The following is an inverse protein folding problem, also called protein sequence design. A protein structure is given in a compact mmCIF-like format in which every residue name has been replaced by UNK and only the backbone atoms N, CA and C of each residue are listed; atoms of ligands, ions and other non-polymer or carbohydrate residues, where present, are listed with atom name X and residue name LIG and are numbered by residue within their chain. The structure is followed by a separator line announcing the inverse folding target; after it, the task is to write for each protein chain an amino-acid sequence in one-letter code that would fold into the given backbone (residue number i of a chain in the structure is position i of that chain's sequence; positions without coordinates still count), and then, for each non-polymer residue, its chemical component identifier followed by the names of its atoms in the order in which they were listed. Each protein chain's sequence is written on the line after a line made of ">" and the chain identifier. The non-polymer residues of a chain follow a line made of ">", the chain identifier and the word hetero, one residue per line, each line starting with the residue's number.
data_IF_140650728149
#
_entry.id   IF_140650728149
#
_cell.length_a   1.000
_cell.length_b   1.000
_cell.length_c   1.000
_cell.angle_alpha   90.00
_cell.angle_beta   90.00
_cell.angle_gamma   90.00
#
_symmetry.space_group_name_H-M   'P 1'
#
loop_
_entity.id
_entity.type
_entity.pdbx_description
1 polymer ?
#
# COMPACT_ATOMS: atom_id res chain seq x y z
N UNK A 1 20.32 -4.71 18.17
CA UNK A 1 18.57 -4.31 18.22
C UNK A 1 18.41 -3.14 17.68
N UNK A 2 17.52 -3.06 16.76
CA UNK A 2 17.10 -1.45 16.32
C UNK A 2 15.53 -1.66 15.93
N UNK A 3 14.96 -0.57 16.44
CA UNK A 3 13.73 -0.49 16.46
C UNK A 3 13.26 1.27 15.20
N UNK A 4 12.42 0.84 14.62
CA UNK A 4 11.89 1.94 13.33
C UNK A 4 10.48 1.79 13.26
N UNK A 5 10.29 3.26 13.39
CA UNK A 5 8.73 3.78 13.52
C UNK A 5 8.72 4.64 12.49
N UNK A 6 7.54 4.60 11.80
CA UNK A 6 7.36 5.23 10.27
C UNK A 6 6.17 6.10 10.49
N UNK A 7 6.10 7.41 10.35
CA UNK A 7 4.83 7.70 10.04
C UNK A 7 4.49 8.89 8.76
N UNK A 8 3.80 8.91 7.42
CA UNK A 8 3.82 9.27 6.97
C UNK A 8 2.27 9.65 5.93
N UNK A 9 1.85 10.62 5.39
CA UNK A 9 0.99 10.80 4.36
C UNK A 9 1.08 10.43 3.06
N UNK A 10 -0.18 10.12 2.45
CA UNK A 10 0.01 10.00 1.02
C UNK A 10 -1.22 10.96 0.39
N UNK A 11 -0.68 11.51 -0.40
CA UNK A 11 -2.25 12.43 -1.47
C UNK A 11 -1.75 12.54 -2.46
N UNK A 12 -2.99 11.60 -3.75
CA UNK A 12 -3.05 11.39 -4.82
C UNK A 12 -3.45 13.14 -5.49
N UNK A 13 -2.70 13.64 -6.34
CA UNK A 13 -3.20 14.25 -7.22
C UNK A 13 -3.74 13.86 -8.48
N UNK A 14 -4.57 14.29 -9.24
CA UNK A 14 -4.99 13.97 -9.79
C UNK A 14 -6.87 13.72 -10.32
N UNK A 15 -7.49 13.60 -11.25
CA UNK A 15 -8.70 13.51 -11.32
C UNK A 15 -8.50 11.64 -10.98
N UNK A 16 -9.65 11.61 -9.84
CA UNK A 16 -9.87 10.63 -9.18
C UNK A 16 -11.32 9.61 -9.95
N UNK A 17 -11.76 10.15 -10.58
CA UNK A 17 -12.85 9.69 -12.27
C UNK A 17 -12.36 8.53 -13.15
N UNK A 18 -12.06 7.37 -12.80
CA UNK A 18 -11.85 6.41 -13.67
C UNK A 18 -13.26 6.13 -14.52
N UNK A 19 -13.75 6.76 -15.04
CA UNK A 19 -14.95 6.98 -16.09
C UNK A 19 -14.59 6.19 -17.45
N UNK A 20 -14.34 5.05 -16.92
CA UNK A 20 -14.18 4.57 -18.84
C UNK A 20 -15.15 4.09 -19.76
N UNK A 21 -15.28 4.98 -20.60
CA UNK A 21 -16.30 4.92 -21.38
C UNK A 21 -16.31 3.16 -22.53
N UNK A 22 -17.52 2.47 -21.99
CA UNK A 22 -17.02 1.27 -22.19
C UNK A 22 -17.90 1.02 -24.04
N UNK A 23 -18.51 0.55 -24.56
CA UNK A 23 -19.21 0.55 -26.35
C UNK A 23 -18.90 -0.41 -26.23
N UNK A 24 -20.23 -1.52 -26.57
CA UNK A 24 -20.54 -2.76 -27.41
C UNK A 24 -19.78 -2.40 -28.38
N UNK A 25 -19.19 -3.56 -29.28
CA UNK A 25 -18.86 -3.61 -30.73
C UNK A 25 -20.22 -3.43 -31.46
N UNK A 26 -20.86 -3.02 -32.43
CA UNK A 26 -22.02 -3.04 -32.59
C UNK A 26 -23.17 -2.74 -32.47
N UNK A 27 -22.76 -1.49 -31.05
CA UNK A 27 -23.94 -0.78 -30.54
C UNK A 27 -23.46 0.79 -30.56
N UNK A 28 -24.46 1.56 -31.01
CA UNK A 28 -24.10 3.13 -30.93
C UNK A 28 -24.30 4.33 -29.72
N UNK A 29 -24.70 2.80 -28.77
CA UNK A 29 -24.86 3.91 -27.26
C UNK A 29 -23.44 3.84 -26.59
N UNK A 30 -23.28 4.47 -25.91
CA UNK A 30 -21.44 4.46 -24.94
C UNK A 30 -22.15 4.47 -23.97
N UNK A 31 -22.12 3.64 -22.82
CA UNK A 31 -21.93 3.36 -21.43
C UNK A 31 -20.78 4.03 -20.43
N UNK A 32 -21.39 4.98 -19.64
CA UNK A 32 -19.99 4.89 -18.26
C UNK A 32 -19.83 4.05 -17.22
N UNK A 33 -19.10 3.28 -17.22
CA UNK A 33 -18.70 2.82 -15.85
C UNK A 33 -17.97 3.38 -15.14
N UNK A 34 -18.00 4.37 -13.72
CA UNK A 34 -17.42 4.58 -12.87
C UNK A 34 -16.61 3.48 -12.32
N UNK A 35 -15.40 3.47 -12.41
CA UNK A 35 -14.94 2.85 -11.30
C UNK A 35 -14.55 3.26 -10.20
N UNK A 36 -14.46 2.64 -8.87
CA UNK A 36 -14.44 3.27 -7.67
C UNK A 36 -13.40 4.06 -7.64
N UNK A 37 -13.39 5.26 -7.13
CA UNK A 37 -12.10 6.02 -7.16
C UNK A 37 -11.02 5.91 -6.04
N UNK A 38 -10.09 5.78 -6.76
CA UNK A 38 -9.36 5.65 -5.45
C UNK A 38 -9.00 6.62 -4.73
N UNK A 39 -8.42 6.21 -3.20
CA UNK A 39 -8.47 7.35 -2.06
C UNK A 39 -7.77 8.39 -2.42
N UNK A 40 -8.24 9.06 -2.48
CA UNK A 40 -7.48 11.16 -2.38
C UNK A 40 -6.48 11.10 -1.66
N UNK A 41 -6.54 10.80 -0.65
CA UNK A 41 -5.84 10.62 0.75
C UNK A 41 -5.79 9.17 1.31
N UNK A 42 -4.51 9.17 2.25
CA UNK A 42 -4.14 7.80 2.75
C UNK A 42 -2.87 7.97 3.66
N UNK A 43 -3.50 7.73 4.84
CA UNK A 43 -2.16 7.93 6.29
C UNK A 43 -1.26 6.19 6.25
N UNK A 44 -0.12 6.54 6.62
CA UNK A 44 0.62 5.32 6.50
C UNK A 44 1.16 4.99 7.59
N UNK A 45 1.13 4.18 8.47
CA UNK A 45 2.05 4.10 9.71
C UNK A 45 2.78 2.51 9.49
N UNK A 46 3.72 2.65 10.02
CA UNK A 46 4.85 1.50 9.76
C UNK A 46 5.82 1.47 11.40
N UNK A 47 5.84 0.10 12.07
CA UNK A 47 6.84 -0.31 12.42
C UNK A 47 7.75 -1.23 12.25
N UNK A 48 8.78 -1.57 12.76
CA UNK A 48 9.54 -2.66 12.13
C UNK A 48 10.87 -2.91 13.41
N UNK A 49 11.03 -3.97 13.44
CA UNK A 49 12.29 -4.47 14.77
C UNK A 49 13.09 -5.55 13.88
N UNK A 50 14.63 -4.91 14.31
CA UNK A 50 15.38 -5.64 13.81
C UNK A 50 16.14 -6.45 15.00
N UNK A 51 16.87 -7.56 14.29
CA UNK A 51 17.65 -8.53 15.58
C UNK A 51 18.59 -9.07 15.45
N UNK A 52 19.67 -8.47 15.32
CA UNK A 52 21.29 -9.41 14.88
C UNK A 52 21.31 -10.99 16.22
N UNK A 53 21.00 -12.19 15.81
CA UNK A 53 21.09 -13.21 16.07
C UNK A 53 22.74 -13.36 16.29
N UNK A 54 23.48 -13.50 15.20
CA UNK A 54 24.90 -13.36 15.21
C UNK A 54 25.88 -12.18 14.41
N UNK A 55 26.43 -12.14 14.24
CA UNK A 55 27.34 -11.52 13.18
C UNK A 55 27.16 -11.55 11.82
N UNK A 56 26.42 -12.68 11.59
CA UNK A 56 26.21 -12.92 10.26
C UNK A 56 24.77 -13.56 10.07
N UNK A 57 24.02 -13.25 10.93
CA UNK A 57 22.07 -13.59 10.92
C UNK A 57 21.96 -12.08 11.65
N UNK A 58 20.70 -12.06 10.99
CA UNK A 58 19.86 -11.13 11.08
C UNK A 58 17.96 -11.24 10.72
N UNK A 59 17.18 -11.58 12.02
CA UNK A 59 15.96 -11.51 12.28
C UNK A 59 15.07 -10.23 11.82
N UNK A 60 14.19 -10.17 10.89
CA UNK A 60 13.32 -8.28 10.88
C UNK A 60 12.22 -9.01 10.93
N UNK A 61 11.24 -8.27 11.82
CA UNK A 61 9.94 -8.00 11.83
C UNK A 61 9.13 -6.84 11.48
N UNK A 62 8.01 -6.73 10.43
CA UNK A 62 7.67 -5.16 10.16
C UNK A 62 6.12 -5.56 10.26
N UNK A 63 5.73 -4.37 10.83
CA UNK A 63 4.14 -4.48 10.68
C UNK A 63 3.97 -2.96 9.97
N UNK A 64 2.89 -3.08 8.65
CA UNK A 64 2.32 -1.64 8.50
C UNK A 64 1.25 -1.66 8.19
N UNK A 65 0.82 -0.09 8.38
CA UNK A 65 -1.13 0.03 8.60
C UNK A 65 -1.07 1.12 7.43
N UNK A 66 -2.02 0.71 6.74
CA UNK A 66 -2.42 1.87 5.19
C UNK A 66 -3.89 2.36 5.31
N UNK A 67 -4.17 3.42 6.17
CA UNK A 67 -5.52 4.47 6.04
C UNK A 67 -5.77 4.91 5.04
N UNK A 68 -6.90 4.96 4.24
CA UNK A 68 -6.96 5.68 3.39
C UNK A 68 -9.05 5.94 3.27
N UNK A 69 -9.46 7.07 2.82
CA UNK A 69 -10.88 7.27 2.86
C UNK A 69 -11.76 5.58 2.54
N UNK A 70 -11.38 5.42 1.24
CA UNK A 70 -12.11 4.02 0.89
C UNK A 70 -11.50 2.85 0.74
N UNK A 71 -10.05 2.61 1.63
CA UNK A 71 -9.40 1.53 1.95
C UNK A 71 -8.19 1.59 2.91
N UNK A 72 -8.36 0.15 3.47
CA UNK A 72 -7.38 -0.10 4.84
C UNK A 72 -6.73 -1.58 4.71
N UNK A 73 -5.53 -1.14 4.67
CA UNK A 73 -4.68 -2.28 4.14
C UNK A 73 -3.54 -2.63 5.54
N UNK A 74 -4.02 -3.93 6.10
CA UNK A 74 -3.11 -4.07 7.21
C UNK A 74 -1.58 -5.07 6.48
N UNK A 75 -0.17 -4.72 6.50
CA UNK A 75 0.78 -5.83 6.29
C UNK A 75 1.56 -5.99 7.02
N UNK A 76 1.80 -7.66 7.73
CA UNK A 76 2.66 -7.74 8.27
C UNK A 76 3.86 -8.19 6.90
N UNK A 77 5.04 -8.18 7.84
CA UNK A 77 6.74 -8.89 7.18
C UNK A 77 7.39 -9.38 7.94
N UNK A 78 8.15 -9.95 8.08
CA UNK A 78 9.02 -11.05 8.19
C UNK A 78 10.33 -11.26 7.62
N UNK A 79 11.48 -11.01 8.06
CA UNK A 79 12.58 -11.17 7.53
C UNK A 79 13.65 -12.10 7.70
N UNK A 80 14.65 -12.95 7.47
CA UNK A 80 15.68 -13.23 7.88
C UNK A 80 16.64 -12.90 6.46
N UNK A 81 18.05 -12.43 7.49
CA UNK A 81 18.96 -12.50 6.47
C UNK A 81 20.41 -13.10 7.11
N UNK A 82 21.15 -14.07 6.17
CA UNK A 82 22.38 -14.74 6.34
C UNK A 82 23.44 -14.09 5.22
N UNK A 83 24.49 -13.75 6.02
CA UNK A 83 25.87 -13.14 5.29
C UNK A 83 26.81 -14.17 5.77
N UNK A 84 27.37 -15.00 4.85
CA UNK A 84 27.98 -15.78 4.46
C UNK A 84 29.62 -15.16 4.03
#
# INVERSE_FOLDING_TARGET
>A
MALRSELGWQHQYGDLDRGTGLRFNGGNSPFVVNSVSASRDGAVLKASAEVAVNKNATLSLGYGGLLSQNYQDNSVNAGFTWKF
#
